data_IF_154113376356
#
_entry.id   IF_154113376356
#
_cell.length_a   1.000
_cell.length_b   1.000
_cell.length_c   1.000
_cell.angle_alpha   90.00
_cell.angle_beta   90.00
_cell.angle_gamma   90.00
#
_symmetry.space_group_name_H-M   'P 1'
#
loop_
_entity.id
_entity.type
_entity.pdbx_description
1 polymer ?
#
# COMPACT_ATOMS: atom_id res chain seq x y z
N UNK A 1 2.81 -30.73 -5.64
CA UNK A 1 4.09 -29.89 -5.26
C UNK A 1 4.07 -29.52 -3.95
N UNK A 2 4.59 -29.21 -3.40
CA UNK A 2 4.65 -28.71 -1.60
C UNK A 2 5.41 -27.10 -2.76
N UNK A 3 4.28 -26.43 -1.99
CA UNK A 3 4.76 -24.63 -2.58
C UNK A 3 5.69 -24.81 -1.09
N UNK A 4 7.05 -24.27 -1.64
CA UNK A 4 8.07 -24.25 -0.79
C UNK A 4 7.78 -22.36 0.24
N UNK A 5 7.30 -23.00 1.38
CA UNK A 5 6.91 -21.83 2.32
C UNK A 5 7.98 -21.01 2.37
N UNK A 6 8.45 -19.32 1.72
CA UNK A 6 9.40 -18.56 2.39
C UNK A 6 8.97 -18.11 3.18
N UNK A 7 9.55 -18.22 4.31
CA UNK A 7 10.26 -17.38 5.66
C UNK A 7 10.74 -16.09 5.76
N UNK A 8 10.40 -14.63 6.56
CA UNK A 8 10.97 -13.72 6.51
C UNK A 8 11.29 -13.37 7.69
N UNK A 9 12.26 -12.91 8.50
CA UNK A 9 12.41 -12.62 9.67
C UNK A 9 12.08 -11.72 9.98
N UNK A 10 11.72 -10.56 8.72
CA UNK A 10 11.52 -8.67 9.42
C UNK A 10 10.40 -8.46 8.06
N UNK A 11 9.62 -7.59 7.95
CA UNK A 11 8.73 -6.75 7.20
C UNK A 11 9.64 -5.77 5.94
N UNK A 12 10.83 -5.83 6.41
CA UNK A 12 11.75 -5.27 5.68
C UNK A 12 11.98 -6.38 4.64
N UNK A 13 12.74 -6.95 4.99
CA UNK A 13 13.02 -8.29 3.96
C UNK A 13 12.33 -8.83 2.93
N UNK A 14 11.04 -8.91 3.57
CA UNK A 14 9.50 -9.22 2.64
C UNK A 14 9.33 -8.17 2.13
N UNK A 15 9.67 -6.87 2.09
CA UNK A 15 8.95 -5.83 1.19
C UNK A 15 10.23 -5.34 0.43
N UNK A 16 11.64 -5.79 0.37
CA UNK A 16 12.40 -5.76 -0.42
C UNK A 16 12.33 -7.34 -1.44
N UNK A 17 11.77 -8.13 -1.33
CA UNK A 17 11.91 -9.52 -1.97
C UNK A 17 10.53 -9.31 -2.89
N UNK A 18 9.41 -8.62 -2.31
CA UNK A 18 8.38 -8.21 -3.27
C UNK A 18 8.39 -7.04 -4.00
N UNK A 19 9.43 -5.65 -4.26
CA UNK A 19 10.19 -4.75 -4.85
C UNK A 19 10.75 -5.21 -6.00
N UNK A 20 11.73 -6.41 -5.50
CA UNK A 20 12.48 -6.90 -6.38
C UNK A 20 11.69 -7.44 -7.59
N UNK A 21 10.26 -8.23 -7.71
CA UNK A 21 9.40 -8.87 -8.14
C UNK A 21 8.70 -8.21 -8.84
N UNK A 22 8.57 -6.79 -8.24
CA UNK A 22 7.39 -5.81 -8.62
C UNK A 22 8.61 -4.73 -9.97
N UNK A 23 9.96 -4.64 -9.78
CA UNK A 23 11.18 -4.60 -10.84
C UNK A 23 11.62 -4.98 -12.08
N UNK A 24 10.87 -6.79 -11.40
CA UNK A 24 11.20 -7.20 -12.78
C UNK A 24 9.57 -7.61 -13.85
N UNK A 25 8.65 -6.85 -12.97
CA UNK A 25 7.67 -6.60 -13.80
C UNK A 25 7.35 -5.34 -14.66
N UNK A 26 8.39 -4.72 -14.86
CA UNK A 26 8.41 -3.75 -15.60
C UNK A 26 7.38 -2.36 -15.21
N UNK A 27 7.66 -2.32 -13.70
CA UNK A 27 6.38 -1.12 -13.44
C UNK A 27 7.52 0.24 -13.28
N UNK A 28 6.53 1.32 -13.33
CA UNK A 28 7.05 2.47 -13.17
C UNK A 28 7.89 3.05 -12.21
N UNK A 29 9.18 3.57 -12.01
CA UNK A 29 10.38 3.29 -10.57
C UNK A 29 9.34 4.34 -9.60
N UNK A 30 8.48 5.55 -9.93
CA UNK A 30 7.71 6.35 -8.98
C UNK A 30 6.52 5.20 -7.99
N UNK A 31 6.07 4.27 -9.01
CA UNK A 31 5.19 2.97 -8.10
C UNK A 31 5.69 2.34 -7.39
N UNK A 32 7.31 2.00 -7.74
CA UNK A 32 8.12 1.02 -6.98
C UNK A 32 8.31 1.83 -5.09
N UNK A 33 8.45 3.01 -5.85
CA UNK A 33 8.56 4.16 -4.28
C UNK A 33 7.66 4.45 -3.46
N UNK A 34 6.34 4.25 -4.29
CA UNK A 34 4.93 4.47 -3.55
C UNK A 34 5.02 3.38 -2.60
N UNK A 35 5.14 2.18 -3.06
CA UNK A 35 5.27 0.83 -2.43
C UNK A 35 6.09 0.80 -1.17
N UNK A 36 7.30 1.33 -1.06
CA UNK A 36 8.35 1.28 -0.28
C UNK A 36 8.08 2.28 0.52
N UNK A 37 7.44 3.68 0.56
CA UNK A 37 6.77 4.81 1.56
C UNK A 37 5.68 4.23 2.42
N UNK A 38 4.57 3.67 1.30
CA UNK A 38 3.62 2.88 1.83
C UNK A 38 3.55 2.16 3.05
N UNK A 39 4.39 1.16 2.59
CA UNK A 39 3.94 -0.20 3.17
C UNK A 39 5.10 -0.32 4.71
N UNK A 40 6.03 1.23 4.37
CA UNK A 40 7.19 1.30 5.42
C UNK A 40 6.34 1.81 6.31
N UNK A 41 6.03 2.93 5.74
CA UNK A 41 4.83 3.62 7.20
C UNK A 41 4.12 3.32 7.55
N UNK A 42 3.48 1.57 7.25
CA UNK A 42 2.12 1.07 7.58
C UNK A 42 3.01 0.31 8.75
N UNK A 43 4.41 -0.44 8.75
CA UNK A 43 4.96 -1.26 9.48
C UNK A 43 5.84 -1.06 10.60
N UNK A 44 6.06 0.70 10.21
CA UNK A 44 6.78 1.49 11.17
C UNK A 44 5.63 1.89 12.44
N UNK A 45 4.23 2.25 11.91
CA UNK A 45 3.12 2.28 12.94
C UNK A 45 2.90 1.25 14.22
N UNK A 46 2.77 0.26 12.71
CA UNK A 46 2.37 -1.54 13.15
C UNK A 46 3.05 -2.42 13.35
N UNK A 47 4.55 -2.34 14.22
CA UNK A 47 5.22 -3.28 13.50
C UNK A 47 4.81 -4.73 14.37
N UNK A 48 3.91 -4.89 15.24
CA UNK A 48 3.45 -6.19 15.84
C UNK A 48 2.09 -6.88 14.34
N UNK A 49 2.21 -6.15 13.52
CA UNK A 49 1.31 -6.69 12.30
C UNK A 49 1.96 -7.53 11.63
N UNK A 50 3.24 -7.90 11.43
CA UNK A 50 3.72 -8.78 10.93
C UNK A 50 4.27 -9.86 11.24
N UNK A 51 4.70 -9.75 12.79
CA UNK A 51 4.73 -11.08 13.24
C UNK A 51 3.80 -11.54 14.61
N UNK A 52 2.52 -10.72 14.38
CA UNK A 52 1.67 -11.29 15.06
C UNK A 52 0.43 -12.33 14.46
N UNK A 53 -0.94 -12.11 15.75
CA UNK A 53 -1.48 -12.98 15.08
C UNK A 53 -2.84 -12.18 13.66
N UNK A 54 -3.36 -13.25 12.92
CA UNK A 54 -4.14 -12.67 12.33
C UNK A 54 -4.90 -11.13 12.45
N UNK A 55 -5.56 -11.44 14.08
CA UNK A 55 -6.00 -10.78 14.46
C UNK A 55 -5.59 -9.06 14.93
N UNK A 56 -3.88 -9.18 15.19
CA UNK A 56 -3.14 -7.83 15.12
C UNK A 56 -3.27 -7.51 13.76
N UNK A 57 -2.85 -7.96 12.91
CA UNK A 57 -2.91 -7.32 11.77
C UNK A 57 -4.43 -7.02 10.94
N UNK A 58 -4.92 -7.78 11.35
CA UNK A 58 -6.51 -6.99 10.67
C UNK A 58 -7.09 -5.57 11.63
N UNK A 59 -6.38 -5.84 12.68
CA UNK A 59 -6.71 -4.58 13.81
C UNK A 59 -5.89 -3.26 13.08
N UNK A 60 -4.31 -3.76 13.31
CA UNK A 60 -3.61 -2.81 12.53
C UNK A 60 -3.78 -2.26 11.27
N UNK A 61 -4.07 -2.82 10.55
CA UNK A 61 -5.27 -2.59 8.93
C UNK A 61 -6.18 -1.65 9.35
N UNK A 62 -7.48 -1.80 10.47
CA UNK A 62 -8.48 -1.16 10.68
C UNK A 62 -7.64 0.55 11.16
N UNK A 63 -7.15 0.15 11.76
CA UNK A 63 -6.32 1.50 12.71
C UNK A 63 -6.09 2.46 11.26
N UNK A 64 -4.90 1.88 10.59
CA UNK A 64 -4.36 2.52 9.67
C UNK A 64 -4.74 3.41 8.77
N UNK A 65 -6.35 2.20 8.34
CA UNK A 65 -7.19 3.39 7.26
C UNK A 65 -7.95 4.22 7.87
N UNK A 66 -8.46 4.06 9.31
CA UNK A 66 -9.43 4.22 9.85
C UNK A 66 -8.83 6.83 10.35
N UNK A 67 -9.36 6.85 10.51
CA UNK A 67 -9.14 8.65 10.62
C UNK A 67 -8.23 8.95 8.64
N UNK A 68 -8.23 8.47 8.07
CA UNK A 68 -8.13 8.96 6.37
C UNK A 68 -9.71 9.76 6.05
N UNK A 69 -8.74 11.06 5.97
CA UNK A 69 -10.37 12.02 5.46
C UNK A 69 -9.96 12.17 3.58
N UNK A 70 -9.13 11.99 2.77
CA UNK A 70 -9.10 12.23 1.72
C UNK A 70 -9.41 11.11 1.14
N UNK A 71 -10.47 10.95 0.22
CA UNK A 71 -10.58 9.41 -0.28
C UNK A 71 -9.46 8.78 -1.22
N UNK A 72 -8.93 10.24 -2.43
CA UNK A 72 -7.19 9.93 -2.82
C UNK A 72 -6.42 9.08 -1.98
N UNK A 73 -6.18 9.75 -0.95
CA UNK A 73 -5.36 8.91 -0.13
C UNK A 73 -5.41 7.91 0.47
N UNK A 74 -6.88 7.45 0.89
CA UNK A 74 -7.24 6.36 1.39
C UNK A 74 -7.07 5.29 -0.19
N UNK A 75 -7.64 5.39 -0.94
CA UNK A 75 -7.24 4.53 -2.49
C UNK A 75 -6.27 4.85 -2.65
N UNK A 76 -5.06 5.78 -2.49
CA UNK A 76 -3.31 5.53 -2.77
C UNK A 76 -3.06 4.40 -1.72
N UNK A 77 -3.54 4.57 -0.95
CA UNK A 77 -2.96 3.56 0.04
C UNK A 77 -3.46 2.15 0.13
N UNK A 78 -4.61 1.94 -0.42
CA UNK A 78 -5.26 0.49 -0.50
C UNK A 78 -4.22 0.03 -2.10
N UNK A 79 -4.11 0.91 -2.84
CA UNK A 79 -3.51 0.85 -4.04
C UNK A 79 -1.80 -0.28 -3.72
N UNK A 80 -0.99 0.76 -2.85
CA UNK A 80 -0.08 0.16 -2.39
C UNK A 80 0.05 -1.15 -1.51
N UNK A 81 -1.24 -1.41 -0.29
CA UNK A 81 -1.09 -2.48 0.25
C UNK A 81 -1.74 -3.78 -0.15
N UNK A 82 -2.66 -3.55 -1.09
CA UNK A 82 -3.10 -4.41 -0.96
C UNK A 82 -2.94 -5.30 -2.31
N UNK A 83 -1.94 -4.84 -3.08
CA UNK A 83 -0.42 -5.63 -4.04
C UNK A 83 -0.13 -6.91 -2.87
N UNK A 84 0.82 -5.93 -2.12
CA UNK A 84 1.56 -6.36 -1.07
C UNK A 84 1.37 -7.17 -0.07
N UNK A 85 0.15 -7.33 0.51
CA UNK A 85 -0.64 -8.67 1.27
C UNK A 85 -0.89 -9.74 0.51
N UNK A 86 -1.52 -9.27 -1.16
CA UNK A 86 -1.95 -10.33 -1.81
C UNK A 86 -0.76 -11.59 -2.06
N UNK A 87 -0.05 -10.96 -2.11
CA UNK A 87 1.82 -10.96 -2.06
C UNK A 87 2.11 -11.97 -1.22
N UNK A 88 2.15 -11.57 0.12
CA UNK A 88 2.25 -12.35 1.14
C UNK A 88 1.74 -13.32 1.39
N UNK A 89 0.38 -13.72 1.18
CA UNK A 89 -0.54 -14.45 1.49
C UNK A 89 -0.18 -15.81 0.15
N UNK A 90 0.41 -15.03 -1.07
CA UNK A 90 0.67 -16.24 -2.40
C UNK A 90 2.11 -16.87 -1.71
N UNK A 91 2.69 -16.19 -0.85
CA UNK A 91 3.92 -16.85 -0.67
C UNK A 91 3.88 -17.95 0.79
N UNK A 92 2.78 -17.83 1.02
CA UNK A 92 2.53 -18.29 2.53
C UNK A 92 2.66 -17.68 3.87
N UNK A 93 3.05 -16.52 3.89
CA UNK A 93 3.57 -15.70 5.29
C UNK A 93 2.45 -15.17 5.99
N UNK A 94 1.02 -14.83 5.32
CA UNK A 94 0.14 -14.70 6.29
C UNK A 94 -0.89 -15.69 5.81
N UNK A 95 -1.83 -15.84 6.60
CA UNK A 95 -2.76 -17.23 6.49
C UNK A 95 -3.85 -16.33 5.68
N UNK A 96 -4.03 -15.06 5.46
CA UNK A 96 -5.43 -14.86 4.74
C UNK A 96 -4.33 -13.16 4.55
N UNK A 97 -5.62 -12.73 3.15
CA UNK A 97 -5.07 -11.14 3.02
C UNK A 97 -6.38 -10.23 3.72
N UNK A 98 -5.63 -9.57 5.00
CA UNK A 98 -6.59 -8.68 5.57
C UNK A 98 -7.29 -7.28 4.63
N UNK A 99 -7.21 -7.24 3.69
CA UNK A 99 -7.32 -5.90 2.35
C UNK A 99 -8.41 -6.20 1.48
N UNK A 100 -8.25 -8.29 0.98
CA UNK A 100 -9.81 -8.49 0.58
C UNK A 100 -11.09 -8.12 0.02
N UNK A 101 -11.77 -7.84 1.31
CA UNK A 101 -13.01 -6.97 1.29
C UNK A 101 -12.69 -5.36 1.34
N UNK A 102 -11.29 -4.52 1.22
CA UNK A 102 -12.04 -3.34 1.45
C UNK A 102 -11.58 -2.65 -0.02
N UNK A 103 -13.04 -1.85 -0.05
CA UNK A 103 -13.60 -1.13 -1.65
C UNK A 103 -12.81 0.18 -1.55
N UNK A 104 -12.39 0.04 -2.56
CA UNK A 104 -11.68 1.78 -2.64
C UNK A 104 -13.19 2.75 -2.59
N UNK A 105 -12.70 4.06 -2.40
CA UNK A 105 -13.61 5.10 -2.25
C UNK A 105 -13.71 5.88 -3.33
N UNK A 106 -15.07 6.50 -4.21
CA UNK A 106 -15.18 6.97 -4.69
C UNK A 106 -14.57 8.21 -4.68
N UNK A 107 -13.75 8.81 -5.98
CA UNK A 107 -13.12 9.92 -6.41
C UNK A 107 -14.09 10.97 -6.85
N UNK A 108 -14.02 12.09 -6.08
CA UNK A 108 -14.60 13.32 -6.44
C UNK A 108 -13.43 14.46 -7.52
N UNK A 109 -13.16 14.03 -8.86
CA UNK A 109 -12.15 14.76 -9.39
C UNK A 109 -12.44 16.28 -9.09
N UNK A 110 -11.46 16.96 -8.27
CA UNK A 110 -12.01 18.56 -8.50
C UNK A 110 -10.87 19.08 -9.35
N UNK A 111 -11.44 19.39 -10.65
CA UNK A 111 -10.80 20.21 -11.94
C UNK A 111 -10.85 21.74 -11.23
N UNK A 112 -9.98 22.22 -11.07
CA UNK A 112 -9.43 23.97 -10.44
C UNK A 112 -9.64 24.70 -12.03
N UNK A 113 -10.47 25.17 -12.35
CA UNK A 113 -10.65 25.92 -13.44
C UNK A 113 -9.62 27.20 -12.96
N UNK A 114 -8.87 27.44 -13.86
CA UNK A 114 -7.90 28.21 -13.81
C UNK A 114 -8.32 29.29 -14.68
N UNK A 115 -8.68 30.57 -13.83
CA UNK A 115 -8.96 31.94 -15.00
C UNK A 115 -7.75 32.48 -15.97
N UNK A 116 -8.19 33.19 -17.25
CA UNK A 116 -7.27 34.21 -17.94
C UNK A 116 -6.29 34.68 -17.27
N UNK A 117 -7.04 35.04 -16.03
CA UNK A 117 -6.41 36.59 -15.48
C UNK A 117 -5.08 35.73 -14.51
N UNK A 118 -5.39 34.66 -13.69
CA UNK A 118 -4.31 33.96 -12.78
C UNK A 118 -3.50 33.27 -13.84
N UNK A 119 -3.69 33.00 -15.50
CA UNK A 119 -2.91 32.35 -15.95
C UNK A 119 -1.68 33.83 -16.85
N UNK A 120 -2.01 34.89 -16.67
CA UNK A 120 -1.66 36.19 -17.14
C UNK A 120 -0.47 36.31 -15.89
N UNK A 121 -0.92 36.73 -14.99
CA UNK A 121 0.03 37.21 -13.49
C UNK A 121 1.28 35.35 -13.40
N UNK A 122 0.60 34.57 -13.85
CA UNK A 122 2.12 33.24 -13.74
C UNK A 122 2.71 33.48 -14.79
N UNK A 123 2.82 34.15 -16.18
CA UNK A 123 3.58 34.32 -16.88
C UNK A 123 3.99 35.21 -16.93
N UNK A 124 4.18 36.24 -15.84
CA UNK A 124 5.40 37.50 -15.15
C UNK A 124 6.06 36.57 -14.75
#
# INVERSE_FOLDING_TARGET
MKKLSVTYDSWESAMEDFLFQKESENLRPRTIEDYRSHISRFFRNHPEAFSGSKQALTTAVKEHFSGTKSNNYFNGKLRTLSPFFRWLHSQGVIPCNPLENIKGKKQTNRIVELSTETLKELLQ
#
